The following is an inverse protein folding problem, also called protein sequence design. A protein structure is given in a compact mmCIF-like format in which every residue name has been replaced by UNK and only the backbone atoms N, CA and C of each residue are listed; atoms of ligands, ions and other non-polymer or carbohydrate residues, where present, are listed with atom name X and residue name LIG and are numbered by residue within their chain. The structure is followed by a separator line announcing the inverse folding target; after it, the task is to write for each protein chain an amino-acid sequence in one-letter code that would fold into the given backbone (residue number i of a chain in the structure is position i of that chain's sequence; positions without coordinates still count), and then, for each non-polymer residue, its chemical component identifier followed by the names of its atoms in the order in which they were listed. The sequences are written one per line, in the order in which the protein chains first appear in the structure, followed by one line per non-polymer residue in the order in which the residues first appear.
data_IF_255705222536
#
_entry.id   IF_255705222536
#
_cell.length_a   1.000
_cell.length_b   1.000
_cell.length_c   1.000
_cell.angle_alpha   90.00
_cell.angle_beta   90.00
_cell.angle_gamma   90.00
#
_symmetry.space_group_name_H-M   'P 1'
#
loop_
_entity.id
_entity.type
_entity.pdbx_description
1 polymer ?
#
# COMPACT_ATOMS: atom_id res chain seq x y z
N UNK A 1 -5.86 5.27 -8.88
CA UNK A 1 -4.88 4.53 -8.57
C UNK A 1 -4.22 3.72 -9.30
N UNK A 2 -2.98 3.41 -9.80
CA UNK A 2 -2.47 2.50 -11.02
C UNK A 2 -1.95 1.40 -10.29
N UNK A 3 -1.66 1.63 -9.23
CA UNK A 3 -0.73 0.06 -8.34
C UNK A 3 0.80 -0.23 -9.15
N UNK A 4 1.27 1.07 -9.75
CA UNK A 4 2.61 0.87 -10.17
C UNK A 4 3.80 1.98 -8.57
N UNK A 5 3.40 2.71 -8.48
CA UNK A 5 4.27 3.44 -7.66
C UNK A 5 3.88 3.38 -5.24
N UNK A 6 2.87 3.66 -5.13
CA UNK A 6 2.75 3.75 -3.61
C UNK A 6 1.94 2.34 -3.05
N UNK A 7 1.15 1.49 -3.64
CA UNK A 7 0.81 0.17 -3.03
C UNK A 7 1.96 -0.99 -3.10
N UNK A 8 2.14 -0.90 -4.49
CA UNK A 8 3.84 -2.06 -4.56
C UNK A 8 4.99 -1.45 -3.45
N UNK A 9 5.03 -0.46 -3.41
CA UNK A 9 6.05 0.11 -2.15
C UNK A 9 5.81 -0.17 -0.38
N UNK A 10 4.18 -0.33 -0.34
CA UNK A 10 3.79 -0.62 0.71
C UNK A 10 4.15 -2.44 1.07
N UNK A 11 3.05 -3.01 -0.24
CA UNK A 11 3.66 -4.12 -0.18
C UNK A 11 4.71 -5.03 0.04
N UNK A 12 5.74 -4.50 -0.28
CA UNK A 12 7.13 -4.57 -0.47
C UNK A 12 8.24 -4.13 0.89
N UNK A 13 7.34 -3.35 1.37
CA UNK A 13 8.74 -3.19 2.50
C UNK A 13 7.73 -3.61 4.01
N UNK A 14 5.96 -3.71 3.87
CA UNK A 14 5.32 -4.64 4.69
C UNK A 14 5.68 -6.08 4.88
N UNK A 15 5.49 -6.59 3.24
CA UNK A 15 6.24 -8.13 3.47
C UNK A 15 7.26 -7.82 3.71
N UNK A 16 8.55 -7.49 4.12
CA UNK A 16 9.56 -7.35 4.57
C UNK A 16 9.66 -7.24 6.22
N UNK A 17 9.08 -6.34 6.66
CA UNK A 17 8.62 -6.26 7.83
C UNK A 17 8.08 -7.15 8.83
N UNK A 18 7.11 -7.37 8.41
CA UNK A 18 6.37 -8.78 8.56
C UNK A 18 6.46 -9.89 8.63
N UNK A 19 8.34 -10.48 8.26
CA UNK A 19 7.93 -11.89 7.80
C UNK A 19 7.70 -12.91 9.13
N UNK A 20 7.75 -12.08 10.04
CA UNK A 20 7.87 -13.23 11.59
C UNK A 20 6.10 -13.58 11.81
N UNK A 21 5.10 -12.80 10.95
CA UNK A 21 4.02 -12.96 11.06
C UNK A 21 3.45 -13.66 9.66
N UNK A 22 2.48 -14.78 10.27
CA UNK A 22 1.82 -15.33 9.25
C UNK A 22 0.69 -14.77 8.53
N UNK A 23 0.93 -13.75 7.15
CA UNK A 23 -0.33 -13.03 6.74
C UNK A 23 -0.13 -13.22 5.44
N UNK A 24 -1.24 -13.28 4.47
CA UNK A 24 -1.26 -12.91 3.20
C UNK A 24 -1.51 -11.62 2.98
N UNK A 25 -0.35 -11.09 2.43
CA UNK A 25 -0.09 -9.65 1.51
C UNK A 25 0.14 -9.53 0.35
N UNK A 26 -0.94 -8.45 0.04
CA UNK A 26 -1.14 -7.86 -1.39
C UNK A 26 -1.58 -6.72 -2.09
N UNK A 27 -1.31 -6.37 -3.26
CA UNK A 27 -1.44 -4.68 -3.56
C UNK A 27 -2.23 -4.80 -4.20
N UNK A 28 -3.48 -3.74 -4.69
CA UNK A 28 -3.95 -3.16 -5.91
C UNK A 28 -3.96 -2.14 -6.69
N UNK A 29 -4.67 -1.59 -7.37
CA UNK A 29 -5.33 -0.12 -7.84
C UNK A 29 -7.02 -0.02 -8.01
N UNK A 30 -7.04 1.12 -8.04
CA UNK A 30 -8.56 1.32 -8.08
C UNK A 30 -8.89 1.37 -9.54
N UNK A 31 -7.81 2.08 -10.49
CA UNK A 31 -7.64 1.95 -11.57
C UNK A 31 -6.77 0.85 -11.83
N UNK A 32 -7.50 -0.09 -13.77
CA UNK A 32 -6.57 -1.53 -14.18
C UNK A 32 -5.82 -0.68 -15.04
N UNK A 33 -5.55 0.58 -15.35
CA UNK A 33 -5.15 0.99 -16.30
C UNK A 33 -3.47 0.45 -16.51
N UNK A 34 -2.78 -0.45 -15.88
CA UNK A 34 -1.63 -0.55 -15.77
C UNK A 34 -1.69 -2.37 -15.18
N UNK A 35 -2.90 -3.02 -15.49
CA UNK A 35 -2.59 -4.23 -15.00
C UNK A 35 -1.59 -5.21 -15.87
N UNK A 36 -1.15 -5.89 -15.01
CA UNK A 36 -0.06 -6.82 -15.36
C UNK A 36 1.24 -6.12 -15.06
N UNK A 37 1.24 -4.79 -15.47
CA UNK A 37 2.88 -4.20 -15.32
C UNK A 37 3.77 -4.56 -13.86
N UNK A 38 5.00 -4.08 -14.22
CA UNK A 38 6.07 -3.97 -13.16
C UNK A 38 5.62 -2.82 -12.19
N UNK A 39 5.78 -2.86 -11.25
CA UNK A 39 5.86 -1.34 -9.99
C UNK A 39 6.96 -0.71 -10.82
N UNK A 40 6.69 1.00 -10.78
CA UNK A 40 7.56 1.81 -11.36
C UNK A 40 9.11 1.72 -10.84
N UNK A 41 10.06 1.79 -12.14
CA UNK A 41 11.30 1.59 -11.91
C UNK A 41 12.01 2.36 -10.78
N UNK A 42 11.72 3.92 -10.92
CA UNK A 42 11.78 4.43 -9.38
C UNK A 42 11.49 4.09 -8.24
N UNK A 43 10.51 4.01 -7.79
CA UNK A 43 9.83 2.95 -7.08
C UNK A 43 10.69 1.91 -6.56
N UNK A 44 10.93 1.01 -7.50
CA UNK A 44 11.73 -0.15 -7.05
C UNK A 44 13.32 0.28 -6.52
N UNK A 45 13.98 1.27 -7.54
CA UNK A 45 15.09 1.85 -7.58
C UNK A 45 15.27 2.32 -5.89
N UNK A 46 14.06 3.00 -5.74
CA UNK A 46 14.58 4.01 -4.05
C UNK A 46 14.03 2.49 -3.02
N UNK A 47 13.05 1.67 -3.51
CA UNK A 47 12.63 0.69 -2.20
C UNK A 47 14.12 -0.58 -2.08
N UNK A 48 14.74 -0.57 -3.38
CA UNK A 48 16.09 -1.91 -3.58
C UNK A 48 17.03 -1.06 -2.47
N UNK A 49 17.25 0.27 -2.62
CA UNK A 49 18.12 0.88 -1.97
C UNK A 49 17.86 1.05 -0.58
N UNK A 50 16.89 0.25 0.22
CA UNK A 50 16.42 0.14 1.39
C UNK A 50 16.52 -1.00 1.97
N UNK A 51 17.02 -2.25 0.88
CA UNK A 51 16.83 -2.96 0.95
C UNK A 51 15.54 -4.52 0.66
N UNK A 52 14.62 -3.39 -0.11
CA UNK A 52 13.36 -4.66 -0.22
C UNK A 52 12.90 -4.51 -1.55
N UNK A 53 12.58 -6.05 -1.46
CA UNK A 53 12.46 -6.40 -2.98
C UNK A 53 11.34 -6.57 -3.32
N UNK A 54 11.00 -6.21 -4.75
CA UNK A 54 9.50 -5.90 -5.47
C UNK A 54 9.11 -7.31 -6.41
N UNK A 55 9.97 -8.21 -5.74
CA UNK A 55 9.86 -9.31 -6.67
C UNK A 55 8.07 -10.11 -6.84
N UNK A 56 8.12 -10.72 -7.73
CA UNK A 56 6.50 -10.90 -8.14
C UNK A 56 5.29 -9.65 -8.07
N UNK A 57 5.57 -8.81 -7.96
CA UNK A 57 4.78 -7.88 -6.97
C UNK A 57 4.36 -7.24 -8.66
N UNK A 58 3.27 -7.52 -9.30
CA UNK A 58 2.82 -6.64 -10.40
C UNK A 58 1.02 -6.20 -10.36
N UNK A 59 1.20 -4.76 -11.02
CA UNK A 59 0.22 -4.32 -11.05
C UNK A 59 -1.30 -4.73 -11.09
N UNK A 60 -2.12 -4.52 -10.32
CA UNK A 60 -3.72 -5.23 -10.86
C UNK A 60 -5.03 -4.74 -10.59
N UNK A 61 -5.81 -4.58 -11.06
CA UNK A 61 -7.27 -3.97 -10.16
C UNK A 61 -7.90 -4.45 -9.45
N UNK A 62 -8.61 -3.80 -8.23
CA UNK A 62 -9.09 -4.23 -6.75
C UNK A 62 -10.32 -4.98 -7.51
N UNK A 63 -10.80 -6.11 -7.08
CA UNK A 63 -12.52 -6.58 -7.22
C UNK A 63 -13.20 -6.60 -5.91
N UNK A 64 -14.29 -7.29 -6.25
CA UNK A 64 -15.52 -7.28 -5.10
C UNK A 64 -15.12 -8.33 -4.43
N UNK A 65 -14.12 -9.22 -4.56
CA UNK A 65 -13.50 -10.43 -4.63
C UNK A 65 -12.32 -10.32 -2.94
N UNK A 66 -11.75 -9.25 -3.73
CA UNK A 66 -10.43 -8.81 -2.62
C UNK A 66 -11.42 -8.42 -1.30
N UNK A 67 -12.65 -7.87 -1.16
CA UNK A 67 -12.86 -7.38 -0.04
C UNK A 67 -13.49 -8.62 0.71
N UNK A 68 -13.70 -9.68 0.42
CA UNK A 68 -13.91 -10.89 0.52
C UNK A 68 -12.93 -11.40 1.46
N UNK A 69 -11.64 -11.45 0.72
CA UNK A 69 -10.58 -12.36 0.63
C UNK A 69 -9.50 -11.81 1.90
N UNK A 70 -9.70 -10.26 2.00
CA UNK A 70 -8.68 -9.59 2.59
C UNK A 70 -9.37 -9.10 4.04
N UNK A 71 -9.00 -9.37 5.11
CA UNK A 71 -9.13 -8.61 6.37
C UNK A 71 -9.34 -7.36 6.54
N UNK A 72 -8.15 -6.25 5.75
CA UNK A 72 -8.24 -5.29 5.84
C UNK A 72 -7.49 -4.58 4.78
N UNK A 73 -8.02 -3.56 4.14
CA UNK A 73 -7.88 -2.59 2.83
C UNK A 73 -7.19 -1.44 3.33
N UNK A 74 -6.06 -1.33 2.93
CA UNK A 74 -5.71 0.01 3.29
C UNK A 74 -5.36 1.03 1.85
N UNK A 75 -5.78 2.13 1.81
CA UNK A 75 -5.99 2.96 0.78
C UNK A 75 -5.02 3.94 1.28
N UNK A 76 -4.29 4.78 0.03
CA UNK A 76 -3.03 5.31 0.18
C UNK A 76 -3.38 6.62 0.35
N UNK A 77 -4.64 7.41 0.17
CA UNK A 77 -5.50 8.61 0.08
C UNK A 77 -6.91 8.55 -0.03
N UNK A 78 -7.31 9.62 0.44
CA UNK A 78 -8.61 9.49 0.57
C UNK A 78 -9.70 9.39 -0.65
N UNK A 79 -8.98 9.40 -2.04
CA UNK A 79 -9.99 9.72 -3.45
C UNK A 79 -9.68 8.09 -3.47
N UNK A 80 -8.51 7.09 -3.02
CA UNK A 80 -8.34 5.80 -3.06
C UNK A 80 -9.83 4.96 -2.12
N UNK A 81 -9.71 5.95 -0.79
CA UNK A 81 -10.92 5.34 0.15
C UNK A 81 -11.88 5.61 -0.80
N UNK A 82 -12.89 6.49 -1.99
CA UNK A 82 -14.04 7.26 -2.16
C UNK A 82 -14.22 6.21 -3.03
N UNK A 83 -12.90 5.91 -3.84
CA UNK A 83 -12.59 4.67 -5.12
C UNK A 83 -13.13 3.13 -4.47
N UNK A 84 -12.80 3.01 -3.82
CA UNK A 84 -12.64 1.73 -3.13
C UNK A 84 -14.22 1.31 -2.28
N UNK A 85 -14.49 2.71 -1.69
CA UNK A 85 -16.09 2.49 -1.31
C UNK A 85 -16.88 2.02 -2.37
N UNK A 86 -17.23 2.85 -3.69
CA UNK A 86 -17.77 2.72 -4.67
C UNK A 86 -17.59 0.95 -5.33
N UNK A 87 -16.44 0.01 -5.26
CA UNK A 87 -16.40 -1.11 -5.33
C UNK A 87 -16.65 -2.04 -4.61
N UNK A 88 -16.58 -2.11 -3.06
CA UNK A 88 -16.95 -2.63 -2.10
C UNK A 88 -18.61 -3.06 -1.89
N UNK A 89 -18.90 -3.92 -1.50
CA UNK A 89 -20.26 -5.00 -1.01
C UNK A 89 -20.41 -3.59 0.41
N UNK A 90 -21.54 -3.19 0.80
CA UNK A 90 -22.09 -2.28 1.91
C UNK A 90 -21.54 -3.17 2.53
N UNK A 91 -21.86 -4.07 3.15
CA UNK A 91 -21.49 -4.76 4.35
C UNK A 91 -19.91 -5.11 4.92
N UNK A 92 -19.02 -4.97 3.88
CA UNK A 92 -17.74 -4.84 4.09
C UNK A 92 -16.49 -3.86 3.59
N UNK A 93 -17.25 -2.67 3.63
CA UNK A 93 -16.67 -0.84 3.69
C UNK A 93 -15.75 -0.80 4.72
N UNK A 94 -16.62 -1.84 6.04
CA UNK A 94 -16.11 -1.46 7.08
C UNK A 94 -14.64 -1.61 7.38
N UNK A 95 -13.95 -2.94 6.13
CA UNK A 95 -12.51 -3.19 6.31
C UNK A 95 -11.48 -2.10 5.68
N UNK A 96 -12.07 -0.92 5.16
CA UNK A 96 -11.22 0.14 4.37
C UNK A 96 -10.76 1.06 5.15
N UNK A 97 -9.69 1.36 4.72
CA UNK A 97 -9.04 2.48 6.63
C UNK A 97 -7.86 2.56 5.59
N UNK A 98 -7.14 4.34 6.37
CA UNK A 98 -6.27 4.70 5.46
C UNK A 98 -4.88 4.42 6.27
N UNK A 99 -3.72 3.84 5.35
CA UNK A 99 -2.62 3.53 5.49
C UNK A 99 -1.96 3.83 6.32
N UNK A 100 -2.19 5.41 5.99
CA UNK A 100 -1.27 6.18 7.58
C UNK A 100 -1.90 6.48 8.42
N UNK A 101 -3.39 6.11 8.73
CA UNK A 101 -4.07 5.93 10.20
C UNK A 101 -2.93 4.92 11.36
N UNK A 102 -2.31 4.45 10.37
CA UNK A 102 -1.18 3.35 11.50
C UNK A 102 0.65 4.05 11.41
N UNK A 103 0.46 5.08 11.00
CA UNK A 103 1.68 5.89 11.28
C UNK A 103 2.10 6.44 12.67
N UNK A 104 2.75 6.62 13.23
CA UNK A 104 3.17 7.02 14.72
C UNK A 104 4.01 8.36 14.56
N UNK A 105 5.03 8.50 13.35
CA UNK A 105 5.61 9.46 13.25
C UNK A 105 5.78 10.50 12.12
N UNK A 106 4.64 11.10 11.66
CA UNK A 106 4.26 11.36 10.49
C UNK A 106 2.78 12.15 10.76
N UNK A 107 2.78 13.65 10.92
CA UNK A 107 1.43 13.98 10.70
C UNK A 107 0.86 13.85 9.40
N UNK A 108 1.63 13.43 8.35
CA UNK A 108 0.81 13.69 6.78
C UNK A 108 -0.38 12.43 7.41
N UNK A 109 -2.09 12.67 6.38
CA UNK A 109 -2.91 12.14 6.71
C UNK A 109 -3.09 11.21 5.44
N UNK A 110 -2.69 11.14 4.45
CA UNK A 110 -2.43 10.80 2.99
C UNK A 110 -0.67 10.55 2.34
N UNK A 111 -0.29 9.18 1.78
CA UNK A 111 0.46 9.12 0.69
C UNK A 111 0.42 9.90 -0.64
N UNK A 112 1.52 11.01 -0.70
CA UNK A 112 1.51 12.00 -2.08
C UNK A 112 1.87 11.01 -2.92
N UNK A 113 1.83 11.44 -3.92
CA UNK A 113 2.00 10.02 -5.24
C UNK A 113 3.45 10.84 -5.99
N UNK A 114 4.28 10.20 -5.83
CA UNK A 114 5.40 10.38 -6.13
C UNK A 114 5.99 10.93 -8.00
N UNK A 115 4.99 10.73 -8.37
CA UNK A 115 5.06 10.75 -10.00
C UNK A 115 5.69 11.72 -10.25
N UNK A 116 5.47 13.28 -9.83
CA UNK A 116 5.80 14.50 -9.93
C UNK A 116 6.87 14.90 -8.59
N UNK A 117 7.22 14.27 -8.22
CA UNK A 117 8.52 15.00 -6.61
C UNK A 117 9.18 14.16 -7.06
N UNK A 118 9.63 13.48 -8.14
CA UNK A 118 10.96 13.12 -8.65
C UNK A 118 12.04 12.08 -7.32
N UNK A 119 12.95 11.79 -7.36
CA UNK A 119 13.54 11.15 -6.49
C UNK A 119 13.52 11.30 -4.82
N UNK A 120 13.71 12.31 -4.40
CA UNK A 120 12.67 12.65 -3.14
C UNK A 120 11.40 12.26 -2.96
N UNK A 121 10.48 12.82 -4.15
CA UNK A 121 8.89 12.04 -3.71
C UNK A 121 9.09 10.40 -3.30
N UNK A 122 9.89 9.57 -4.03
CA UNK A 122 9.71 8.55 -3.97
C UNK A 122 10.42 8.15 -2.69
N UNK A 123 11.32 8.55 -2.18
CA UNK A 123 11.95 8.42 -0.42
C UNK A 123 11.01 9.05 0.52
N UNK A 124 10.48 10.00 0.12
CA UNK A 124 9.40 10.17 1.29
C UNK A 124 8.05 9.17 1.48
N UNK A 125 7.87 8.96 0.06
CA UNK A 125 7.10 7.95 0.48
C UNK A 125 7.39 6.27 1.15
N UNK A 126 8.33 5.97 0.70
CA UNK A 126 8.98 4.96 1.58
C UNK A 126 8.89 5.52 3.22
N UNK A 127 9.36 6.49 3.33
CA UNK A 127 9.28 7.07 4.79
C UNK A 127 8.24 6.89 5.45
N UNK A 128 6.82 7.35 4.85
CA UNK A 128 5.74 6.87 5.19
C UNK A 128 5.44 5.66 5.12
N UNK A 129 5.86 4.82 4.48
CA UNK A 129 5.20 3.53 4.62
C UNK A 129 5.91 2.57 5.70
N UNK A 130 7.49 3.07 5.48
CA UNK A 130 7.86 2.17 6.68
C UNK A 130 7.70 2.52 7.94
N UNK A 131 7.12 3.70 8.08
CA UNK A 131 6.55 4.18 9.77
C UNK A 131 4.78 3.37 10.08
N UNK A 132 4.03 3.62 8.87
CA UNK A 132 2.79 3.37 9.04
C UNK A 132 3.25 1.52 9.33
N UNK A 133 3.98 0.95 8.40
CA UNK A 133 3.75 -0.71 8.71
C UNK A 133 4.87 -0.83 9.77
N UNK A 134 5.05 0.09 10.83
CA UNK A 134 6.23 -0.04 11.72
C UNK A 134 4.57 -0.09 12.60
N UNK A 135 3.77 0.82 12.84
CA UNK A 135 2.17 1.17 13.44
C UNK A 135 1.64 -0.54 13.60
N UNK A 136 1.18 -0.82 11.82
CA UNK A 136 0.68 -1.49 11.75
C UNK A 136 0.83 -3.25 12.09
N UNK A 137 2.22 -3.13 12.18
CA UNK A 137 2.84 -4.71 12.79
C UNK A 137 2.68 -4.58 14.73
N UNK A 138 2.51 -3.42 15.26
CA UNK A 138 2.59 -3.07 16.63
C UNK A 138 1.17 -3.74 16.84
N UNK A 139 0.22 -2.82 16.19
CA UNK A 139 -1.16 -2.98 16.55
C UNK A 139 -1.55 -4.79 16.04
N UNK A 140 -0.62 -5.30 15.23
CA UNK A 140 -1.18 -6.87 14.98
C UNK A 140 -0.35 -7.80 15.98
N UNK A 141 0.60 -7.04 16.99
CA UNK A 141 1.31 -8.52 17.70
C UNK A 141 0.82 -7.76 19.23
N UNK A 142 -0.16 -7.00 19.03
CA UNK A 142 -0.64 -6.22 20.83
C UNK A 142 -1.73 -6.84 21.18
N UNK A 143 -2.41 -8.15 20.37
CA UNK A 143 -3.29 -8.75 20.55
C UNK A 143 -3.05 -9.82 21.02
#
# INVERSE_FOLDING_TARGET
MGNICRSPSAEAVFRHKAKALTLTIDSAGTLGSHAREKPDHRAQKAGVARGYSFDKIKARKVTEQDFEKFDLILAMDHQNIKDLMKVAPKNLQHKVELFLDYAENFEDQEVPDPYYGGAKGFQFVLDLVEDASDGLIKQLTSK
#
